data_IF_559954858726
#
_entry.id   IF_559954858726
#
_cell.length_a   1.000
_cell.length_b   1.000
_cell.length_c   1.000
_cell.angle_alpha   90.00
_cell.angle_beta   90.00
_cell.angle_gamma   90.00
#
_symmetry.space_group_name_H-M   'P 1'
#
loop_
_entity.id
_entity.type
_entity.pdbx_description
1 polymer ?
#
# COMPACT_ATOMS: atom_id res chain seq x y z
N UNK A 1 23.96 -16.09 19.26
CA UNK A 1 22.56 -16.12 19.50
C UNK A 1 22.63 -14.71 19.87
N UNK A 2 22.23 -13.82 19.48
CA UNK A 2 21.84 -12.42 20.04
C UNK A 2 20.68 -12.38 20.22
N UNK A 3 20.76 -11.89 21.84
CA UNK A 3 19.30 -11.63 22.68
C UNK A 3 18.69 -10.57 22.75
N UNK A 4 19.51 -9.56 22.31
CA UNK A 4 18.40 -8.36 21.91
C UNK A 4 17.45 -8.52 20.71
N UNK A 5 16.29 -7.42 20.89
CA UNK A 5 15.61 -7.14 20.03
C UNK A 5 16.17 -6.34 18.67
N UNK A 6 16.24 -6.59 17.48
CA UNK A 6 16.58 -5.96 16.69
C UNK A 6 16.78 -4.49 16.75
N UNK A 7 17.45 -3.58 16.88
CA UNK A 7 17.54 -2.06 17.29
C UNK A 7 16.55 -0.85 16.17
N UNK A 8 15.87 -1.72 15.37
CA UNK A 8 14.84 -0.65 14.34
C UNK A 8 13.57 -1.32 14.81
N UNK A 9 13.08 -2.07 16.25
CA UNK A 9 12.29 -2.93 16.26
C UNK A 9 11.44 -1.28 17.39
N UNK A 10 10.70 -0.82 17.56
CA UNK A 10 10.01 0.58 18.11
C UNK A 10 9.05 -0.34 19.16
N UNK A 11 9.31 0.11 20.41
CA UNK A 11 7.58 -0.48 20.98
C UNK A 11 6.22 0.02 21.02
N UNK A 12 6.86 1.76 20.77
CA UNK A 12 5.83 2.92 20.08
C UNK A 12 5.77 3.60 19.34
N UNK A 13 5.01 4.06 18.59
CA UNK A 13 5.29 5.20 17.45
C UNK A 13 5.93 6.05 18.07
N UNK A 14 5.89 6.60 18.89
CA UNK A 14 6.21 8.22 19.49
C UNK A 14 8.18 7.85 19.34
N UNK A 15 8.68 6.37 19.79
CA UNK A 15 10.09 6.25 19.61
C UNK A 15 10.48 5.65 18.44
N UNK A 16 9.77 5.46 17.31
CA UNK A 16 10.23 5.51 15.90
C UNK A 16 10.03 6.52 15.62
N UNK A 17 9.35 7.18 15.63
CA UNK A 17 9.41 9.23 15.43
C UNK A 17 10.64 9.65 15.93
N UNK A 18 11.44 9.20 17.13
CA UNK A 18 12.74 9.63 17.91
C UNK A 18 14.26 9.16 16.71
N UNK A 19 14.21 8.03 16.45
CA UNK A 19 15.02 7.08 15.90
C UNK A 19 15.34 7.98 14.56
N UNK A 20 16.60 7.93 14.21
CA UNK A 20 17.55 7.82 13.67
C UNK A 20 16.41 8.19 11.92
N UNK A 21 16.95 9.31 11.37
CA UNK A 21 16.20 9.57 10.11
C UNK A 21 16.65 8.31 8.78
N UNK A 22 16.02 8.38 8.39
CA UNK A 22 15.82 7.00 6.94
C UNK A 22 16.86 7.43 6.21
N UNK A 23 18.11 6.63 5.88
CA UNK A 23 18.42 7.34 4.86
C UNK A 23 18.96 6.41 3.20
N UNK A 24 18.09 5.42 3.39
CA UNK A 24 17.81 4.38 1.98
C UNK A 24 16.07 3.91 2.35
N UNK A 25 15.49 4.15 0.38
CA UNK A 25 14.27 3.29 0.86
C UNK A 25 14.33 3.00 -0.60
N UNK A 26 13.86 1.55 -0.41
CA UNK A 26 13.28 0.61 -1.50
C UNK A 26 12.36 0.92 -2.44
N UNK A 27 12.03 0.54 -3.43
CA UNK A 27 11.31 0.41 -4.50
C UNK A 27 11.23 -0.50 -5.07
N UNK A 28 10.14 -0.92 -5.78
CA UNK A 28 10.12 -1.86 -6.87
C UNK A 28 9.83 -1.02 -8.33
N UNK A 29 10.69 -2.02 -9.35
CA UNK A 29 10.64 -1.46 -10.63
C UNK A 29 10.02 -2.63 -11.67
N UNK A 30 9.27 -2.75 -11.85
CA UNK A 30 8.01 -3.78 -13.01
C UNK A 30 8.64 -3.08 -14.33
N UNK A 31 8.40 -4.17 -15.46
CA UNK A 31 8.30 -3.90 -16.35
C UNK A 31 6.71 -4.16 -17.11
N UNK A 32 6.00 -3.33 -17.63
CA UNK A 32 4.69 -3.38 -17.70
C UNK A 32 4.21 -3.95 -18.88
N UNK A 33 4.88 -4.35 -20.05
CA UNK A 33 4.89 -5.34 -20.74
C UNK A 33 5.51 -7.10 -20.97
N UNK A 34 6.13 -6.58 -19.89
CA UNK A 34 6.49 -8.00 -19.12
C UNK A 34 7.62 -8.41 -20.21
N UNK A 35 8.29 -7.47 -20.60
CA UNK A 35 9.48 -8.36 -21.81
C UNK A 35 10.69 -8.05 -21.19
N UNK A 36 10.97 -7.25 -19.74
CA UNK A 36 11.83 -7.40 -19.42
C UNK A 36 11.79 -8.00 -17.43
N UNK A 37 12.94 -8.03 -17.21
CA UNK A 37 12.36 -8.85 -15.26
C UNK A 37 12.46 -7.60 -15.07
N UNK A 38 11.52 -7.76 -13.80
CA UNK A 38 11.11 -7.07 -12.36
C UNK A 38 12.21 -6.77 -11.47
N UNK A 39 12.40 -5.74 -10.76
CA UNK A 39 13.37 -5.62 -10.25
C UNK A 39 13.21 -4.52 -8.84
N UNK A 40 14.22 -4.39 -7.86
CA UNK A 40 13.76 -3.47 -6.90
C UNK A 40 15.35 -2.61 -6.84
N UNK A 41 14.77 -1.42 -7.20
CA UNK A 41 15.61 -0.44 -6.16
C UNK A 41 16.02 0.18 -5.25
N UNK A 42 17.05 0.61 -4.87
CA UNK A 42 18.02 1.26 -3.62
C UNK A 42 18.22 2.35 -3.54
N UNK A 43 17.43 3.18 -3.29
CA UNK A 43 17.47 4.67 -3.46
C UNK A 43 17.70 5.66 -2.24
N UNK A 44 19.04 7.08 -2.45
CA UNK A 44 19.42 7.84 -1.47
C UNK A 44 18.64 8.21 -1.05
N UNK A 45 17.73 8.80 0.16
CA UNK A 45 16.63 9.58 0.78
C UNK A 45 17.40 10.25 2.18
N UNK A 46 18.88 10.22 2.07
CA UNK A 46 19.58 11.21 2.99
C UNK A 46 19.72 12.76 2.14
N UNK A 47 18.74 13.76 2.71
CA UNK A 47 19.30 14.68 2.65
C UNK A 47 20.38 15.11 2.38
N UNK A 48 21.35 14.59 3.10
CA UNK A 48 22.91 15.35 3.21
C UNK A 48 23.72 14.90 2.40
N UNK A 49 23.74 13.85 1.29
CA UNK A 49 24.30 13.04 0.55
C UNK A 49 24.45 14.11 -1.14
N UNK A 50 25.12 13.28 -1.41
CA UNK A 50 25.62 13.63 -2.40
C UNK A 50 24.55 12.86 -4.11
N UNK A 51 23.87 11.88 -3.87
CA UNK A 51 23.62 11.21 -4.55
C UNK A 51 21.77 10.89 -4.20
N UNK A 52 21.58 11.98 -3.47
CA UNK A 52 20.34 12.28 -2.88
C UNK A 52 19.19 12.08 -3.94
N UNK A 53 18.26 11.38 -3.89
CA UNK A 53 17.29 11.28 -5.04
C UNK A 53 17.20 10.21 -6.10
N UNK A 54 18.62 9.54 -6.05
CA UNK A 54 19.12 8.61 -6.80
C UNK A 54 19.21 7.03 -6.87
N UNK A 55 19.11 6.38 -7.77
CA UNK A 55 19.22 5.34 -6.99
C UNK A 55 20.42 4.66 -7.52
N UNK A 56 20.88 4.45 -6.08
CA UNK A 56 22.16 3.53 -5.95
C UNK A 56 22.62 2.37 -5.85
N UNK A 57 21.35 1.32 -6.01
CA UNK A 57 21.59 0.09 -6.43
C UNK A 57 20.28 -0.21 -7.23
N UNK A 58 19.92 -1.44 -8.10
CA UNK A 58 19.14 -1.96 -8.89
C UNK A 58 19.41 -3.48 -8.46
N UNK A 59 19.03 -4.30 -8.31
CA UNK A 59 18.45 -5.68 -8.54
C UNK A 59 17.35 -6.26 -9.57
N UNK A 60 17.92 -7.06 -9.94
CA UNK A 60 16.28 -7.34 -11.34
C UNK A 60 16.61 -9.04 -11.02
N UNK A 61 15.41 -9.54 -10.98
CA UNK A 61 14.89 -10.60 -11.08
C UNK A 61 15.17 -12.05 -11.89
N UNK A 62 15.69 -12.92 -11.79
CA UNK A 62 15.42 -13.64 -12.98
C UNK A 62 14.45 -14.29 -14.09
N UNK A 63 12.82 -13.81 -13.26
CA UNK A 63 12.20 -14.16 -14.64
C UNK A 63 11.80 -13.50 -15.12
N UNK A 64 10.76 -12.93 -16.17
CA UNK A 64 9.95 -12.61 -16.69
C UNK A 64 8.08 -12.30 -15.93
N UNK A 65 7.46 -11.24 -16.33
CA UNK A 65 5.81 -11.10 -16.26
C UNK A 65 5.45 -10.91 -14.68
N UNK A 66 6.35 -10.54 -13.72
CA UNK A 66 5.95 -10.74 -12.33
C UNK A 66 4.91 -9.69 -12.07
N UNK A 67 5.11 -8.46 -12.54
CA UNK A 67 4.39 -7.03 -12.22
C UNK A 67 4.24 -7.07 -10.58
N UNK A 68 5.41 -6.51 -10.27
CA UNK A 68 5.62 -6.19 -8.79
C UNK A 68 4.80 -5.06 -8.46
N UNK A 69 4.05 -5.08 -7.06
CA UNK A 69 3.32 -3.84 -6.39
C UNK A 69 3.60 -3.56 -4.86
N UNK A 70 2.76 -4.40 -4.12
CA UNK A 70 3.31 -4.35 -2.71
C UNK A 70 4.44 -5.27 -2.13
N UNK A 71 4.81 -4.70 -1.48
CA UNK A 71 5.79 -5.57 -0.62
C UNK A 71 6.16 -5.00 0.98
N UNK A 72 6.90 -6.32 1.33
CA UNK A 72 7.28 -6.07 2.80
C UNK A 72 8.34 -6.65 3.94
N UNK A 73 8.37 -6.25 5.10
CA UNK A 73 9.53 -7.01 5.53
C UNK A 73 9.13 -7.99 5.96
N UNK A 74 9.89 -8.93 6.68
CA UNK A 74 9.83 -9.89 7.14
C UNK A 74 9.69 -9.99 8.61
N UNK A 75 10.25 -9.02 9.24
CA UNK A 75 9.71 -8.44 10.86
C UNK A 75 9.77 -7.16 10.91
N UNK A 76 9.27 -6.75 11.70
CA UNK A 76 8.67 -5.80 12.36
C UNK A 76 8.78 -5.09 13.73
N UNK A 77 8.21 -4.09 14.06
CA UNK A 77 7.83 -3.72 15.46
C UNK A 77 6.94 -4.58 16.36
N UNK A 78 6.03 -5.31 15.40
CA UNK A 78 5.04 -6.27 15.84
C UNK A 78 5.71 -7.23 17.12
N UNK A 79 7.47 -7.56 16.59
CA UNK A 79 8.13 -9.08 17.06
C UNK A 79 7.95 -8.43 18.58
N UNK A 80 8.17 -7.49 18.94
CA UNK A 80 7.93 -7.10 20.19
C UNK A 80 6.65 -7.28 21.13
N UNK A 81 5.57 -7.98 20.67
CA UNK A 81 4.45 -7.90 21.03
C UNK A 81 4.99 -9.24 22.12
N UNK A 82 4.09 -9.17 23.12
CA UNK A 82 4.75 -10.30 24.42
C UNK A 82 3.71 -11.57 23.45
N UNK A 83 3.33 -11.25 22.77
CA UNK A 83 2.21 -12.58 21.97
C UNK A 83 2.80 -13.76 21.28
N UNK A 84 3.79 -12.47 20.18
CA UNK A 84 4.87 -13.51 19.31
C UNK A 84 5.54 -14.51 19.38
N UNK A 85 6.49 -14.29 20.65
CA UNK A 85 7.69 -15.19 20.78
C UNK A 85 8.77 -14.67 19.74
N UNK A 86 8.42 -13.80 19.16
CA UNK A 86 9.36 -14.09 17.92
C UNK A 86 10.84 -12.41 18.04
N UNK A 87 10.80 -11.69 19.24
CA UNK A 87 11.14 -10.64 19.33
C UNK A 87 12.66 -10.57 19.02
N UNK A 88 13.76 -12.14 18.81
CA UNK A 88 15.03 -12.61 18.26
C UNK A 88 14.86 -12.18 16.76
N UNK A 89 13.80 -11.79 15.92
CA UNK A 89 13.94 -11.91 14.21
C UNK A 89 15.24 -10.25 14.01
N UNK A 90 15.47 -10.56 13.03
CA UNK A 90 16.01 -9.49 12.50
C UNK A 90 15.47 -9.11 11.28
N UNK A 91 15.27 -7.41 11.25
CA UNK A 91 14.33 -6.81 9.82
C UNK A 91 15.56 -6.87 9.35
N UNK A 92 15.42 -7.89 7.96
CA UNK A 92 16.65 -8.26 7.15
C UNK A 92 16.04 -8.23 5.63
N UNK A 93 14.69 -8.91 5.82
CA UNK A 93 14.49 -9.36 4.33
C UNK A 93 13.25 -8.73 3.61
N UNK A 94 13.44 -8.61 2.54
CA UNK A 94 12.05 -8.01 1.83
C UNK A 94 11.06 -9.11 1.27
N UNK A 95 9.98 -8.93 1.23
CA UNK A 95 9.19 -10.21 0.85
C UNK A 95 8.51 -9.70 -0.24
N UNK A 96 9.09 -10.04 -1.49
CA UNK A 96 8.59 -8.93 -3.04
C UNK A 96 7.35 -10.20 -3.96
N UNK A 97 6.08 -10.12 -3.82
CA UNK A 97 5.46 -10.83 -4.60
C UNK A 97 4.78 -10.39 -5.90
N UNK A 98 5.20 -10.99 -6.97
CA UNK A 98 4.68 -10.83 -8.40
C UNK A 98 3.12 -10.97 -8.35
N UNK A 99 1.90 -10.10 -8.51
CA UNK A 99 0.79 -10.25 -8.62
C UNK A 99 0.17 -11.22 -9.69
N UNK A 100 1.20 -11.23 -10.98
CA UNK A 100 0.54 -11.60 -12.11
C UNK A 100 1.31 -12.92 -12.19
N UNK A 101 2.68 -13.43 -11.96
CA UNK A 101 3.17 -14.43 -12.14
C UNK A 101 2.70 -15.60 -10.45
N UNK A 102 2.61 -14.92 -9.83
CA UNK A 102 1.97 -15.73 -8.04
C UNK A 102 3.41 -15.77 -7.50
N UNK A 103 4.29 -15.71 -8.32
CA UNK A 103 6.39 -15.77 -7.23
C UNK A 103 6.16 -14.84 -6.54
N UNK A 104 6.67 -15.20 -5.32
CA UNK A 104 7.20 -14.54 -4.15
C UNK A 104 8.93 -14.37 -4.25
N UNK A 105 9.45 -13.23 -4.42
CA UNK A 105 10.63 -13.35 -4.32
C UNK A 105 11.29 -13.26 -2.50
N UNK A 106 12.08 -13.62 -1.62
CA UNK A 106 12.77 -13.17 -1.20
C UNK A 106 14.00 -12.54 -0.50
N UNK A 107 14.40 -11.36 -0.47
CA UNK A 107 15.35 -10.70 -0.85
C UNK A 107 16.12 -10.03 0.01
N UNK A 108 17.42 -10.19 0.94
CA UNK A 108 18.37 -10.03 1.63
C UNK A 108 19.05 -8.71 1.28
N UNK A 109 18.51 -7.82 2.18
CA UNK A 109 19.15 -6.21 2.15
C UNK A 109 19.58 -6.22 3.48
N UNK A 110 20.27 -7.13 3.98
CA UNK A 110 21.32 -6.51 5.08
C UNK A 110 22.36 -5.80 5.19
N UNK A 111 22.39 -5.65 3.59
CA UNK A 111 23.74 -4.59 3.11
C UNK A 111 22.78 -4.19 1.88
N UNK A 112 22.15 -3.04 1.70
CA UNK A 112 21.54 -2.61 0.78
C UNK A 112 22.32 -2.22 -0.66
N UNK A 113 23.19 -1.78 -0.41
CA UNK A 113 24.02 -1.77 -1.54
C UNK A 113 24.72 -2.91 -2.19
N UNK A 114 24.22 -3.84 -1.57
CA UNK A 114 24.52 -5.47 -1.90
C UNK A 114 23.46 -6.54 -1.96
N UNK A 115 22.13 -6.03 -2.23
CA UNK A 115 20.75 -6.57 -2.47
C UNK A 115 21.17 -7.68 -3.07
N UNK A 116 20.69 -8.88 -2.55
CA UNK A 116 20.57 -10.14 -3.53
C UNK A 116 19.27 -11.26 -3.24
N UNK A 117 19.00 -11.79 -4.03
CA UNK A 117 17.86 -13.05 -3.54
C UNK A 117 18.10 -13.74 -2.79
N UNK A 118 17.33 -14.35 -2.03
CA UNK A 118 17.72 -15.44 -0.95
C UNK A 118 16.91 -16.39 -1.01
N UNK A 119 16.23 -16.52 -1.07
CA UNK A 119 14.45 -17.73 -1.71
C UNK A 119 13.69 -17.21 -3.03
N UNK A 120 13.54 -18.38 -3.84
CA UNK A 120 12.15 -17.90 -4.66
C UNK A 120 11.38 -18.91 -4.27
N UNK A 121 9.94 -18.25 -4.13
CA UNK A 121 8.91 -19.37 -3.95
C UNK A 121 7.86 -19.52 -5.40
N UNK A 122 8.00 -20.64 -5.77
CA UNK A 122 7.79 -20.69 -7.32
C UNK A 122 5.93 -20.61 -7.10
N UNK A 123 5.01 -20.40 -7.95
CA UNK A 123 3.58 -20.65 -7.99
C UNK A 123 3.02 -21.56 -7.20
N UNK A 124 3.84 -22.52 -7.80
CA UNK A 124 3.18 -24.20 -7.80
C UNK A 124 3.19 -23.97 -6.31
N UNK A 125 3.81 -23.79 -5.30
CA UNK A 125 4.37 -24.07 -3.97
C UNK A 125 2.87 -23.52 -3.40
N UNK A 126 2.82 -21.87 -3.56
CA UNK A 126 1.78 -21.17 -3.29
C UNK A 126 0.45 -21.93 -3.36
N UNK A 127 0.33 -22.36 -4.24
CA UNK A 127 -1.16 -23.08 -5.07
C UNK A 127 -0.91 -23.91 -4.03
N UNK A 128 -0.33 -24.96 -4.18
CA UNK A 128 -0.61 -26.40 -3.52
C UNK A 128 -0.70 -26.34 -2.04
N UNK A 129 -0.52 -25.53 -1.54
CA UNK A 129 -0.29 -25.25 -0.24
C UNK A 129 -1.28 -24.76 0.62
N UNK A 130 -1.99 -23.18 -0.69
CA UNK A 130 -3.11 -22.78 0.18
C UNK A 130 -4.18 -22.20 -0.72
N UNK A 131 -3.74 -22.76 -1.71
CA UNK A 131 -5.06 -23.07 -3.04
C UNK A 131 -5.22 -21.29 -3.38
N UNK A 132 -4.48 -20.31 -3.48
CA UNK A 132 -4.50 -19.05 -3.69
C UNK A 132 -3.37 -18.86 -4.38
N UNK A 133 -3.84 -17.38 -5.21
CA UNK A 133 -3.05 -16.98 -6.50
C UNK A 133 -2.92 -15.47 -6.36
N UNK A 134 -2.03 -14.44 -6.48
CA UNK A 134 -1.89 -13.30 -6.66
C UNK A 134 -1.57 -12.65 -5.63
N UNK A 135 -0.61 -12.80 -5.33
CA UNK A 135 0.02 -12.63 -3.61
C UNK A 135 0.13 -10.66 -3.94
N UNK A 136 -0.35 -10.35 -2.67
CA UNK A 136 -0.59 -8.52 -2.88
C UNK A 136 0.36 -8.23 -1.48
N UNK A 137 -0.71 -7.79 -0.38
CA UNK A 137 -0.15 -6.86 0.60
C UNK A 137 0.69 -7.87 1.47
N UNK A 138 1.83 -7.52 2.12
CA UNK A 138 2.48 -8.33 3.22
C UNK A 138 2.83 -7.10 4.65
N UNK A 139 2.36 -8.15 5.84
CA UNK A 139 2.83 -7.48 6.87
C UNK A 139 3.17 -8.73 8.21
N UNK A 140 4.86 -8.56 8.77
CA UNK A 140 5.02 -9.26 9.56
C UNK A 140 3.71 -9.15 11.04
N UNK A 141 3.80 -10.15 11.40
CA UNK A 141 2.03 -10.50 12.43
C UNK A 141 3.13 -11.16 13.82
N UNK A 142 1.83 -11.81 14.27
CA UNK A 142 1.78 -12.58 15.47
C UNK A 142 2.91 -14.16 15.42
N UNK A 143 1.74 -14.41 14.42
CA UNK A 143 2.40 -16.43 13.94
C UNK A 143 3.20 -16.27 12.44
N UNK A 144 3.63 -15.00 11.79
CA UNK A 144 4.60 -14.97 10.98
C UNK A 144 4.78 -13.78 10.27
N UNK A 145 4.84 -13.99 8.65
CA UNK A 145 4.66 -13.12 7.69
C UNK A 145 2.97 -13.35 7.28
N UNK A 146 2.36 -12.48 7.51
CA UNK A 146 0.73 -12.55 6.57
C UNK A 146 1.36 -11.90 5.29
N UNK A 147 0.36 -12.57 4.31
CA UNK A 147 0.47 -12.16 2.49
C UNK A 147 -1.00 -12.33 2.34
N UNK A 148 -1.57 -11.34 2.00
CA UNK A 148 -2.90 -11.43 0.88
C UNK A 148 -2.76 -11.67 -0.17
N UNK A 149 -3.75 -12.00 -0.97
CA UNK A 149 -4.09 -12.41 -2.50
C UNK A 149 -5.41 -12.18 -2.93
N UNK A 150 -4.94 -11.69 -4.20
CA UNK A 150 -5.96 -11.23 -4.96
C UNK A 150 -6.66 -12.49 -5.52
N UNK A 151 -6.10 -12.98 -5.94
CA UNK A 151 -7.05 -14.68 -6.49
C UNK A 151 -7.25 -15.61 -5.29
N UNK A 152 -8.30 -16.36 -6.16
CA UNK A 152 -8.52 -17.80 -5.59
C UNK A 152 -7.48 -19.01 -6.64
N UNK A 153 -8.36 -19.99 -6.26
CA UNK A 153 -7.28 -21.05 -6.85
C UNK A 153 -7.88 -20.98 -8.19
N UNK A 154 -7.39 -22.23 -9.54
CA UNK A 154 -7.25 -21.74 -10.90
C UNK A 154 -6.70 -21.14 -11.46
N UNK A 155 -6.63 -21.04 -13.30
CA UNK A 155 -5.58 -20.43 -13.87
C UNK A 155 -6.17 -18.97 -14.22
N UNK A 156 -7.34 -18.52 -14.05
CA UNK A 156 -7.60 -17.36 -13.55
C UNK A 156 -7.75 -16.59 -12.29
N UNK A 157 -7.35 -17.43 -11.26
CA UNK A 157 -7.72 -17.11 -10.09
C UNK A 157 -8.99 -16.75 -9.73
N UNK A 158 -10.22 -17.65 -10.11
CA UNK A 158 -11.45 -17.66 -10.09
C UNK A 158 -11.89 -18.83 -9.03
N UNK A 159 -10.90 -19.72 -9.14
CA UNK A 159 -11.53 -20.90 -8.27
C UNK A 159 -11.71 -20.90 -6.80
N UNK A 160 -12.22 -20.28 -6.15
CA UNK A 160 -13.01 -19.84 -5.01
C UNK A 160 -12.19 -18.93 -4.34
N UNK A 161 -12.51 -17.82 -3.11
CA UNK A 161 -12.43 -16.85 -2.84
C UNK A 161 -10.63 -16.40 -2.64
N UNK A 162 -10.33 -15.47 -2.79
CA UNK A 162 -8.96 -15.39 -2.36
C UNK A 162 -8.56 -14.78 -1.06
N UNK A 163 -7.48 -14.71 -0.17
CA UNK A 163 -7.37 -14.78 1.49
C UNK A 163 -6.24 -14.05 1.93
N UNK A 164 -5.84 -14.75 3.22
CA UNK A 164 -4.16 -14.48 3.29
C UNK A 164 -4.14 -15.73 3.79
N UNK A 165 -2.54 -16.06 3.95
CA UNK A 165 -1.72 -17.08 4.05
C UNK A 165 -0.05 -16.53 5.10
N UNK A 166 0.08 -17.57 6.00
CA UNK A 166 0.66 -17.01 6.56
C UNK A 166 2.06 -18.12 6.35
N UNK A 167 3.57 -17.50 6.31
CA UNK A 167 4.62 -18.01 5.82
C UNK A 167 6.00 -17.52 7.54
N UNK A 168 6.79 -18.79 7.58
CA UNK A 168 7.11 -18.30 8.79
C UNK A 168 8.47 -17.27 8.53
N UNK A 169 9.30 -16.45 9.40
CA UNK A 169 9.52 -15.63 9.22
C UNK A 169 10.77 -15.79 9.19
N UNK A 170 11.64 -16.96 9.26
CA UNK A 170 13.04 -17.36 9.27
C UNK A 170 13.18 -18.16 8.09
N UNK A 171 12.54 -19.17 7.89
CA UNK A 171 12.33 -20.47 6.87
C UNK A 171 11.68 -19.72 5.66
N UNK A 172 10.89 -18.85 5.50
CA UNK A 172 10.20 -18.57 4.42
C UNK A 172 9.26 -19.90 4.02
N UNK A 173 8.48 -20.69 4.65
CA UNK A 173 7.75 -21.51 4.69
C UNK A 173 6.26 -21.28 4.54
N UNK A 174 5.79 -21.53 3.64
CA UNK A 174 4.20 -21.69 3.89
C UNK A 174 3.70 -22.63 4.71
N UNK A 175 2.68 -21.57 5.69
CA UNK A 175 2.36 -22.57 6.81
C UNK A 175 0.90 -22.77 6.62
N UNK A 176 0.32 -22.15 5.30
CA UNK A 176 -0.90 -22.47 4.82
C UNK A 176 -2.12 -21.37 4.94
N UNK A 177 -3.20 -21.34 4.79
CA UNK A 177 -4.22 -20.53 5.04
C UNK A 177 -4.09 -19.83 6.64
N UNK A 178 -4.68 -18.63 6.64
CA UNK A 178 -4.79 -18.07 7.77
C UNK A 178 -6.32 -18.32 8.57
N UNK A 179 -7.36 -18.09 7.48
CA UNK A 179 -8.81 -17.80 7.82
C UNK A 179 -9.03 -19.32 8.22
N UNK A 180 -9.83 -19.30 9.25
CA UNK A 180 -10.73 -20.37 9.79
C UNK A 180 -12.29 -20.35 9.71
N UNK A 181 -13.06 -18.81 9.40
CA UNK A 181 -13.44 -18.51 9.17
C UNK A 181 -13.71 -17.07 8.42
N UNK A 182 -14.22 -17.28 7.26
CA UNK A 182 -13.75 -16.01 6.62
C UNK A 182 -15.30 -14.99 6.29
N UNK A 183 -16.40 -15.50 6.99
CA UNK A 183 -17.81 -14.90 6.87
C UNK A 183 -18.26 -15.10 5.21
N UNK A 184 -18.69 -13.57 5.19
CA UNK A 184 -18.78 -13.39 3.46
C UNK A 184 -17.85 -13.13 2.47
N UNK A 185 -16.72 -12.67 3.38
CA UNK A 185 -15.44 -12.14 2.30
C UNK A 185 -15.38 -13.27 1.06
N UNK A 186 -15.56 -12.44 -0.21
CA UNK A 186 -15.15 -13.12 -1.28
C UNK A 186 -14.52 -12.45 -1.91
N UNK A 187 -13.57 -11.50 -1.87
CA UNK A 187 -12.38 -10.53 -2.42
C UNK A 187 -11.89 -9.80 -1.47
N UNK A 188 -10.59 -10.04 -1.45
CA UNK A 188 -9.41 -9.48 -0.86
C UNK A 188 -8.85 -8.33 -1.33
N UNK A 189 -8.08 -7.26 -0.39
CA UNK A 189 -6.92 -6.37 -1.32
C UNK A 189 -5.84 -6.14 0.11
N UNK A 190 -6.15 -5.46 0.71
CA UNK A 190 -5.22 -4.71 2.16
C UNK A 190 -5.94 -5.37 3.11
N UNK A 191 -4.79 -5.73 4.64
CA UNK A 191 -5.34 -5.64 5.95
C UNK A 191 -4.57 -5.09 6.76
N UNK A 192 -4.82 -5.07 7.84
CA UNK A 192 -4.29 -4.29 9.00
C UNK A 192 -4.99 -4.96 10.29
N UNK A 193 -3.97 -4.49 11.36
CA UNK A 193 -4.68 -4.89 12.92
C UNK A 193 -4.39 -3.95 13.85
N UNK A 194 -4.95 -4.05 15.01
CA UNK A 194 -4.55 -3.89 16.28
C UNK A 194 -4.02 -4.75 17.26
N UNK A 195 -2.62 -4.99 17.27
CA UNK A 195 -2.45 -6.45 17.84
C UNK A 195 -3.18 -6.44 19.54
N UNK A 196 -2.64 -5.19 20.13
CA UNK A 196 -2.91 -5.63 21.81
C UNK A 196 -4.40 -5.56 21.69
N UNK A 197 -5.41 -5.25 21.10
CA UNK A 197 -6.64 -5.32 20.53
C UNK A 197 -7.25 -6.72 20.08
N UNK A 198 -6.36 -7.21 19.87
CA UNK A 198 -6.49 -9.24 19.17
C UNK A 198 -7.62 -9.33 18.09
N UNK A 199 -7.76 -7.73 16.96
CA UNK A 199 -8.51 -7.69 15.92
C UNK A 199 -7.54 -7.41 14.97
N UNK A 200 -8.59 -7.42 13.89
CA UNK A 200 -7.86 -7.21 12.14
C UNK A 200 -8.42 -6.91 11.57
N UNK A 201 -8.45 -6.32 10.44
CA UNK A 201 -9.55 -5.34 9.56
C UNK A 201 -8.87 -5.75 8.09
N UNK A 202 -9.70 -6.41 7.34
CA UNK A 202 -9.60 -5.84 5.90
C UNK A 202 -10.38 -5.89 4.61
N UNK A 203 -9.95 -5.62 3.35
CA UNK A 203 -11.06 -4.47 2.51
C UNK A 203 -10.96 -5.29 1.05
N UNK A 204 -11.62 -5.40 0.38
CA UNK A 204 -11.49 -5.56 -1.22
C UNK A 204 -11.60 -4.89 -2.51
N UNK A 205 -10.81 -5.57 -3.11
CA UNK A 205 -10.61 -4.85 -4.71
C UNK A 205 -11.62 -5.73 -5.55
N UNK A 206 -11.07 -7.03 -6.17
CA UNK A 206 -11.51 -7.43 -7.30
C UNK A 206 -10.75 -8.55 -7.60
N UNK A 207 -12.04 -9.36 -8.30
CA UNK A 207 -11.04 -10.68 -8.76
C UNK A 207 -10.16 -10.65 -9.57
N UNK A 208 -9.14 -11.41 -10.19
CA UNK A 208 -7.94 -10.91 -11.02
C UNK A 208 -9.05 -10.72 -12.29
N UNK A 209 -10.13 -11.24 -13.19
CA UNK A 209 -10.42 -11.34 -14.32
C UNK A 209 -10.87 -9.50 -14.47
N UNK A 210 -11.26 -8.74 -13.18
CA UNK A 210 -11.80 -7.01 -13.29
C UNK A 210 -10.54 -6.12 -12.70
N UNK A 211 -9.08 -6.60 -12.76
CA UNK A 211 -8.13 -6.13 -13.13
C UNK A 211 -6.92 -6.09 -14.11
N UNK A 212 -6.59 -7.47 -13.84
CA UNK A 212 -5.27 -8.11 -14.72
C UNK A 212 -5.01 -7.46 -16.21
N UNK A 213 -6.09 -7.35 -16.51
CA UNK A 213 -6.19 -6.94 -18.17
C UNK A 213 -6.96 -5.29 -18.13
N UNK A 214 -6.61 -4.23 -17.18
CA UNK A 214 -7.51 -3.28 -16.91
C UNK A 214 -8.81 -3.30 -16.30
N UNK A 215 -9.19 -1.90 -16.12
CA UNK A 215 -10.72 -1.95 -15.72
C UNK A 215 -11.50 -2.59 -16.07
N UNK A 216 -12.96 -3.62 -16.13
CA UNK A 216 -14.04 -3.85 -16.56
C UNK A 216 -15.11 -2.85 -16.43
N UNK A 217 -15.27 -1.65 -17.37
CA UNK A 217 -16.65 -0.62 -17.35
C UNK A 217 -17.46 -1.03 -16.58
N UNK A 218 -18.36 -1.99 -17.67
CA UNK A 218 -19.47 -3.01 -17.22
C UNK A 218 -19.73 -3.59 -15.56
N UNK A 219 -18.44 -4.29 -15.03
CA UNK A 219 -18.54 -4.48 -13.76
C UNK A 219 -18.36 -3.32 -12.61
N UNK A 220 -17.45 -2.44 -13.26
CA UNK A 220 -17.43 -1.16 -12.70
C UNK A 220 -18.95 -0.60 -12.30
N UNK A 221 -19.41 -0.14 -13.40
CA UNK A 221 -21.22 0.58 -13.71
C UNK A 221 -22.06 -0.70 -12.77
N UNK A 222 -21.77 -1.96 -12.28
CA UNK A 222 -22.83 -2.90 -12.01
C UNK A 222 -22.65 -3.47 -10.81
N UNK A 223 -21.25 -2.62 -9.73
CA UNK A 223 -21.30 -2.62 -8.45
C UNK A 223 -20.17 -3.89 -7.88
N UNK A 224 -19.85 -4.49 -9.53
CA UNK A 224 -18.87 -5.51 -8.69
C UNK A 224 -17.63 -5.93 -8.05
N UNK A 225 -17.06 -4.25 -7.97
CA UNK A 225 -15.84 -4.82 -7.26
C UNK A 225 -16.02 -4.49 -5.98
N UNK A 226 -15.03 -4.57 -4.81
CA UNK A 226 -15.52 -4.95 -3.49
C UNK A 226 -15.75 -3.32 -3.00
N UNK A 227 -16.39 -3.28 -2.35
CA UNK A 227 -17.06 -2.41 -1.02
C UNK A 227 -17.51 -2.28 0.57
N UNK A 228 -16.86 -3.69 0.81
CA UNK A 228 -17.25 -4.21 2.31
C UNK A 228 -15.22 -3.73 2.85
N UNK A 229 -15.63 -3.52 4.24
CA UNK A 229 -14.70 -3.90 5.14
C UNK A 229 -15.18 -4.99 6.07
N UNK A 230 -14.12 -5.62 6.52
CA UNK A 230 -14.00 -7.17 7.22
C UNK A 230 -13.66 -7.15 8.47
N UNK A 231 -14.00 -7.23 9.86
CA UNK A 231 -13.83 -7.21 11.01
C UNK A 231 -13.32 -8.37 11.54
N UNK A 232 -12.07 -9.10 12.19
CA UNK A 232 -11.76 -10.71 12.50
C UNK A 232 -11.36 -10.23 13.83
N UNK A 233 -11.20 -11.15 14.30
CA UNK A 233 -10.98 -11.98 15.82
C UNK A 233 -9.37 -12.43 15.32
N UNK A 234 -8.20 -11.84 15.37
CA UNK A 234 -6.82 -11.89 14.71
C UNK A 234 -6.64 -13.46 15.48
N UNK A 235 -7.02 -13.88 16.40
CA UNK A 235 -6.36 -15.46 17.39
C UNK A 235 -7.31 -16.47 16.38
N UNK A 236 -8.38 -16.21 16.85
CA UNK A 236 -9.43 -17.24 16.58
C UNK A 236 -9.45 -16.94 14.76
N UNK A 237 -9.21 -16.38 14.29
CA UNK A 237 -8.93 -16.44 12.53
C UNK A 237 -10.10 -16.65 12.25
N UNK A 238 -11.24 -15.57 12.60
CA UNK A 238 -12.69 -15.89 12.34
C UNK A 238 -13.15 -14.10 11.97
N UNK A 239 -13.90 -14.39 10.67
CA UNK A 239 -15.05 -12.85 10.34
C UNK A 239 -15.62 -12.19 11.89
N UNK A 240 -15.86 -11.70 12.60
CA UNK A 240 -16.62 -11.38 13.21
C UNK A 240 -17.78 -10.11 12.78
N UNK A 241 -17.42 -9.41 11.88
CA UNK A 241 -18.53 -7.99 11.64
C UNK A 241 -18.22 -7.94 10.20
N UNK A 242 -19.00 -7.37 9.27
CA UNK A 242 -18.51 -6.97 7.94
C UNK A 242 -19.67 -5.60 7.87
N UNK A 243 -19.39 -4.51 7.60
CA UNK A 243 -19.50 -3.49 7.02
C UNK A 243 -19.69 -3.01 5.40
N UNK A 244 -20.85 -3.06 5.10
CA UNK A 244 -21.25 -2.59 3.83
C UNK A 244 -20.91 -0.92 3.72
N UNK A 245 -20.42 -0.31 3.06
CA UNK A 245 -19.87 1.09 3.17
C UNK A 245 -20.68 1.48 1.53
N UNK A 246 -21.72 0.79 1.24
CA UNK A 246 -22.57 0.90 0.01
C UNK A 246 -22.13 0.59 -1.38
N UNK A 247 -22.96 0.25 -2.17
CA UNK A 247 -22.76 -0.66 -2.77
C UNK A 247 -21.98 0.08 -4.45
N UNK A 248 -22.38 1.35 -3.86
CA UNK A 248 -21.68 2.85 -4.89
C UNK A 248 -20.20 3.08 -4.65
N UNK A 249 -19.93 2.27 -3.84
CA UNK A 249 -18.52 3.29 -3.40
C UNK A 249 -17.65 2.39 -3.74
N UNK A 250 -17.20 1.80 -4.79
CA UNK A 250 -16.66 0.63 -5.15
C UNK A 250 -14.60 0.84 -5.11
N UNK A 251 -14.11 -0.72 -4.77
CA UNK A 251 -12.77 -0.52 -4.47
C UNK A 251 -12.52 -0.28 -3.21
N UNK A 252 -12.51 -0.56 -2.02
CA UNK A 252 -12.52 -0.17 -0.78
C UNK A 252 -10.91 -1.01 -0.81
N UNK A 253 -10.02 -0.22 -0.56
CA UNK A 253 -8.43 -0.48 -1.11
C UNK A 253 -7.88 -0.82 0.32
N UNK A 254 -6.75 0.49 1.19
CA UNK A 254 -6.05 0.56 1.82
C UNK A 254 -7.06 1.02 3.04
N UNK A 255 -6.02 -0.01 4.15
CA UNK A 255 -6.85 0.06 5.52
C UNK A 255 -5.71 0.81 6.21
N UNK A 256 -5.81 1.93 7.29
CA UNK A 256 -4.86 2.42 8.13
C UNK A 256 -5.28 2.98 9.11
N UNK A 257 -4.83 1.48 10.46
CA UNK A 257 -5.75 1.86 11.55
C UNK A 257 -4.94 2.91 12.21
N UNK A 258 -5.28 3.13 13.24
CA UNK A 258 -4.00 4.47 14.23
C UNK A 258 -2.96 3.37 14.69
N UNK A 259 -1.52 4.28 14.62
CA UNK A 259 -0.88 3.63 15.39
C UNK A 259 -0.34 3.37 16.59
N UNK A 260 -0.99 4.40 17.79
CA UNK A 260 -1.25 4.04 18.78
C UNK A 260 -2.21 2.99 19.18
N UNK A 261 -1.96 2.06 19.69
CA UNK A 261 -2.77 0.70 19.83
C UNK A 261 -3.84 1.06 20.99
N UNK A 262 -3.96 2.09 21.67
CA UNK A 262 -5.07 2.96 22.50
C UNK A 262 -5.74 3.64 21.76
N UNK A 263 -5.58 3.52 20.68
CA UNK A 263 -6.71 4.15 19.58
C UNK A 263 -7.44 3.05 18.67
N UNK A 264 -9.01 3.14 18.97
CA UNK A 264 -9.61 2.09 18.40
C UNK A 264 -10.36 2.46 17.22
N UNK A 265 -9.80 2.91 16.02
CA UNK A 265 -9.69 3.84 15.07
C UNK A 265 -9.14 3.65 13.78
N UNK A 266 -9.46 3.56 12.49
CA UNK A 266 -8.75 4.45 11.39
C UNK A 266 -9.48 3.81 10.00
N UNK A 267 -8.65 4.13 8.84
CA UNK A 267 -9.32 4.74 7.91
C UNK A 267 -9.36 3.71 6.76
N UNK A 268 -10.37 3.77 6.07
CA UNK A 268 -10.21 3.63 4.52
C UNK A 268 -10.41 4.01 3.42
N UNK A 269 -9.49 3.70 2.53
CA UNK A 269 -9.72 4.69 0.77
C UNK A 269 -10.68 4.09 0.05
N UNK A 270 -11.66 4.74 -0.30
CA UNK A 270 -12.58 4.38 -1.60
C UNK A 270 -11.96 4.87 -2.60
N UNK A 271 -11.87 4.36 -3.62
CA UNK A 271 -11.38 4.82 -5.38
C UNK A 271 -12.62 5.62 -6.05
N UNK A 272 -13.49 5.04 -6.08
CA UNK A 272 -14.78 5.78 -6.70
C UNK A 272 -16.10 5.60 -6.09
N UNK A 273 -17.08 6.31 -6.26
CA UNK A 273 -18.58 6.42 -6.25
C UNK A 273 -18.99 6.44 -7.58
N UNK A 274 -19.38 5.57 -8.45
CA UNK A 274 -20.18 5.29 -9.19
C UNK A 274 -21.48 6.10 -9.77
N UNK A 275 -22.20 6.65 -8.67
CA UNK A 275 -23.23 7.78 -9.05
C UNK A 275 -22.64 9.27 -9.33
N UNK A 276 -21.57 9.50 -8.85
CA UNK A 276 -20.84 10.92 -8.80
C UNK A 276 -19.17 10.96 -9.31
N UNK A 277 -18.78 9.91 -8.98
CA UNK A 277 -17.51 9.81 -9.16
C UNK A 277 -16.44 10.65 -8.21
N UNK A 278 -17.28 11.03 -7.04
CA UNK A 278 -16.36 11.08 -6.09
C UNK A 278 -15.54 10.26 -5.78
N UNK A 279 -14.40 10.30 -5.40
CA UNK A 279 -13.34 9.34 -4.12
C UNK A 279 -13.94 9.39 -2.40
N UNK A 280 -13.77 8.78 -1.94
CA UNK A 280 -14.16 9.35 -0.43
C UNK A 280 -12.96 7.95 0.66
N UNK A 281 -12.77 8.79 1.85
CA UNK A 281 -12.17 8.30 2.74
C UNK A 281 -13.74 8.06 4.20
N UNK A 282 -13.68 6.53 4.43
CA UNK A 282 -14.29 6.13 5.01
C UNK A 282 -13.18 5.74 6.99
N UNK A 283 -14.12 6.67 7.78
CA UNK A 283 -13.48 6.28 9.31
C UNK A 283 -13.90 4.87 9.71
N UNK A 284 -13.43 4.14 10.54
CA UNK A 284 -14.35 3.16 11.29
C UNK A 284 -13.37 3.79 12.14
N UNK A 285 -14.29 2.26 13.57
CA UNK A 285 -13.91 2.77 14.96
C UNK A 285 -14.72 1.31 16.19
N UNK A 286 -14.22 1.16 16.72
CA UNK A 286 -14.70 0.07 17.61
C UNK A 286 -15.01 0.93 18.76
N UNK A 287 -16.29 0.36 18.94
CA UNK A 287 -17.46 0.93 20.24
C UNK A 287 -17.25 -0.16 21.36
N UNK A 288 -17.57 0.85 22.50
CA UNK A 288 -17.52 0.20 23.79
C UNK A 288 -18.53 -1.21 24.21
N UNK A 289 -19.33 -1.73 22.99
CA UNK A 289 -20.10 -2.98 23.23
C UNK A 289 -19.02 -4.10 21.92
N UNK A 290 -17.53 -3.36 21.82
CA UNK A 290 -16.74 -4.32 20.58
C UNK A 290 -17.22 -4.41 19.48
N UNK A 291 -18.58 -3.94 19.07
CA UNK A 291 -18.76 -3.92 17.69
C UNK A 291 -18.16 -2.51 16.99
N UNK A 292 -18.14 -2.85 15.25
CA UNK A 292 -17.20 -1.55 15.01
C UNK A 292 -18.11 -1.07 13.99
N UNK A 293 -18.18 0.66 14.00
CA UNK A 293 -18.77 1.05 12.98
C UNK A 293 -18.07 1.61 12.60
N UNK A 294 -19.07 2.42 10.70
CA UNK A 294 -18.06 3.03 9.99
C UNK A 294 -18.74 4.27 9.36
N UNK A 295 -17.91 5.35 9.02
CA UNK A 295 -18.60 6.59 8.43
C UNK A 295 -17.74 7.29 7.29
N UNK A 296 -18.32 7.82 6.33
CA UNK A 296 -17.79 8.84 5.22
C UNK A 296 -17.25 10.12 5.85
N UNK A 297 -15.94 9.96 6.03
CA UNK A 297 -15.77 11.44 6.50
C UNK A 297 -15.01 12.35 5.43
N UNK A 298 -14.14 11.92 4.86
CA UNK A 298 -13.67 12.56 3.79
C UNK A 298 -14.87 12.42 2.62
N UNK A 299 -14.90 13.63 1.46
CA UNK A 299 -15.44 13.49 0.26
C UNK A 299 -14.41 14.37 -0.71
N UNK A 300 -14.08 13.45 -1.91
CA UNK A 300 -13.33 14.49 -2.72
C UNK A 300 -13.85 14.58 -3.99
N UNK A 301 -14.22 15.82 -4.86
CA UNK A 301 -14.94 15.82 -5.77
C UNK A 301 -14.52 16.05 -7.08
N UNK A 302 -15.19 15.33 -8.29
CA UNK A 302 -14.35 14.99 -9.46
C UNK A 302 -14.14 16.31 -9.75
N UNK A 303 -13.40 16.83 -10.81
CA UNK A 303 -13.23 17.88 -11.75
C UNK A 303 -13.70 18.04 -13.33
N UNK A 304 -14.50 18.70 -13.32
CA UNK A 304 -15.07 18.48 -15.16
C UNK A 304 -14.19 18.93 -16.04
N UNK A 305 -14.12 18.54 -16.86
CA UNK A 305 -13.13 18.46 -18.23
C UNK A 305 -13.92 17.91 -19.27
N UNK A 306 -13.03 18.64 -20.52
CA UNK A 306 -13.81 18.26 -21.95
C UNK A 306 -13.77 17.08 -22.27
N UNK A 307 -14.43 16.53 -23.18
CA UNK A 307 -13.70 15.05 -23.63
C UNK A 307 -12.59 14.69 -24.66
N UNK A 308 -12.32 16.00 -25.37
CA UNK A 308 -10.84 16.02 -25.65
C UNK A 308 -9.74 15.48 -24.23
N UNK A 309 -9.52 15.93 -23.49
CA UNK A 309 -9.03 15.98 -22.58
C UNK A 309 -8.98 14.66 -21.19
N UNK A 310 -9.65 13.75 -21.75
CA UNK A 310 -10.39 12.62 -20.87
C UNK A 310 -10.03 11.50 -21.51
N UNK A 311 -8.95 10.35 -21.02
CA UNK A 311 -9.14 9.00 -21.60
C UNK A 311 -10.51 8.60 -22.26
N UNK A 312 -10.71 7.37 -23.18
CA UNK A 312 -11.75 6.80 -23.60
C UNK A 312 -12.57 6.52 -23.12
N UNK A 313 -12.24 5.91 -21.84
CA UNK A 313 -12.98 5.02 -20.51
C UNK A 313 -13.72 6.35 -19.57
N UNK A 314 -13.44 7.65 -19.72
CA UNK A 314 -14.06 8.86 -18.72
C UNK A 314 -14.76 9.58 -19.72
N UNK A 315 -14.86 9.69 -21.47
CA UNK A 315 -15.17 10.79 -21.83
C UNK A 315 -16.66 10.90 -21.76
N UNK A 316 -18.07 9.72 -21.38
CA UNK A 316 -18.72 10.11 -21.11
C UNK A 316 -19.11 10.64 -19.88
N UNK A 317 -18.15 11.02 -19.21
CA UNK A 317 -18.48 11.20 -17.61
C UNK A 317 -18.59 12.55 -17.72
N UNK A 318 -17.53 13.37 -18.86
CA UNK A 318 -17.38 14.93 -19.15
C UNK A 318 -16.84 15.47 -17.26
N UNK A 319 -16.12 14.69 -16.51
CA UNK A 319 -15.36 14.60 -15.39
C UNK A 319 -14.17 13.69 -15.55
N UNK A 320 -13.05 14.45 -14.64
CA UNK A 320 -11.89 13.31 -14.17
C UNK A 320 -12.37 13.03 -12.89
N UNK A 321 -13.00 11.79 -12.33
CA UNK A 321 -12.37 11.62 -10.64
C UNK A 321 -11.29 11.17 -10.13
N UNK A 322 -10.91 11.77 -8.72
CA UNK A 322 -10.05 11.68 -8.32
C UNK A 322 -9.26 10.58 -8.19
N UNK A 323 -10.04 9.24 -8.03
CA UNK A 323 -9.66 7.95 -8.01
C UNK A 323 -8.34 7.96 -6.65
N UNK A 324 -9.28 7.73 -5.70
CA UNK A 324 -8.18 7.55 -4.31
C UNK A 324 -7.79 6.00 -4.54
N UNK A 325 -6.32 5.92 -4.71
CA UNK A 325 -5.29 4.70 -5.06
C UNK A 325 -4.65 4.34 -3.87
N UNK A 326 -4.46 5.18 -2.92
CA UNK A 326 -3.26 5.08 -1.52
C UNK A 326 -3.96 6.02 -0.54
N UNK A 327 -3.72 5.39 0.34
CA UNK A 327 -3.46 6.35 2.13
C UNK A 327 -2.83 5.79 2.88
N UNK A 328 -2.24 7.03 3.60
CA UNK A 328 -1.22 6.83 4.49
C UNK A 328 -1.12 7.79 5.94
N UNK A 329 -1.14 7.54 7.18
CA UNK A 329 -1.18 7.49 8.84
C UNK A 329 0.19 8.29 8.60
N UNK A 330 0.17 9.45 9.38
CA UNK A 330 1.85 9.45 9.89
C UNK A 330 1.90 8.79 11.56
N UNK A 331 2.90 8.64 11.96
CA UNK A 331 3.23 7.89 13.30
C UNK A 331 2.57 8.32 14.38
N UNK A 332 2.00 9.87 14.57
CA UNK A 332 1.23 10.73 15.40
C UNK A 332 0.06 10.31 15.62
N UNK A 333 -0.24 9.88 14.58
CA UNK A 333 -2.23 9.90 13.75
C UNK A 333 -2.00 11.04 13.74
N UNK A 334 -1.58 11.89 13.32
CA UNK A 334 -2.02 13.16 13.06
C UNK A 334 -2.62 13.73 11.50
N UNK A 335 -1.85 13.58 10.78
CA UNK A 335 -2.06 13.35 9.28
C UNK A 335 -2.20 12.04 8.22
N UNK A 336 -3.44 12.45 8.17
CA UNK A 336 -4.00 11.21 6.64
C UNK A 336 -3.06 11.67 5.50
N UNK A 337 -2.49 11.13 4.69
CA UNK A 337 -2.23 11.62 3.40
C UNK A 337 -2.56 10.79 2.04
N UNK A 338 -3.70 11.38 0.78
CA UNK A 338 -4.28 10.65 0.11
C UNK A 338 -3.97 10.65 -1.32
N UNK A 339 -3.69 9.80 -2.16
CA UNK A 339 -3.06 9.92 -3.30
C UNK A 339 -4.43 9.91 -4.06
N UNK A 340 -4.88 11.26 -4.88
CA UNK A 340 -5.95 11.21 -5.92
C UNK A 340 -5.06 11.26 -7.05
N UNK A 341 -5.16 9.67 -7.60
CA UNK A 341 -3.92 9.41 -8.66
C UNK A 341 -4.89 10.15 -10.04
N UNK A 342 -6.03 9.94 -10.57
CA UNK A 342 -6.59 10.67 -11.48
C UNK A 342 -6.10 12.39 -11.91
N UNK A 343 -6.99 12.91 -10.73
CA UNK A 343 -6.52 14.54 -10.55
C UNK A 343 -4.86 14.91 -10.25
N UNK A 344 -4.13 13.94 -10.41
CA UNK A 344 -2.79 14.36 -10.28
C UNK A 344 -3.02 15.19 -8.52
N UNK A 345 -3.07 14.87 -7.35
CA UNK A 345 -2.98 16.06 -6.32
C UNK A 345 -2.77 14.52 -4.92
N UNK A 346 -2.01 15.26 -4.17
CA UNK A 346 -1.26 14.90 -3.04
C UNK A 346 -1.99 15.52 -1.87
N UNK A 347 -3.05 14.98 -1.46
CA UNK A 347 -3.92 16.18 -0.09
C UNK A 347 -3.33 15.62 1.49
N UNK A 348 -3.42 16.05 2.30
CA UNK A 348 -2.88 15.90 3.72
C UNK A 348 -4.24 16.30 4.35
N UNK A 349 -4.20 15.67 5.19
CA UNK A 349 -5.35 16.06 5.82
C UNK A 349 -5.23 16.32 7.42
N UNK A 350 -5.88 17.09 8.26
CA UNK A 350 -5.37 17.00 9.64
C UNK A 350 -6.71 16.19 10.21
N UNK A 351 -6.79 15.21 10.91
CA UNK A 351 -7.31 13.95 11.19
C UNK A 351 -7.22 14.04 13.13
N UNK A 352 -6.54 14.75 13.81
CA UNK A 352 -6.44 15.00 15.23
C UNK A 352 -8.31 14.80 15.66
N UNK A 353 -8.65 15.02 14.90
CA UNK A 353 -10.07 14.51 15.10
C UNK A 353 -10.42 13.78 14.02
N UNK A 354 -10.89 12.56 14.23
CA UNK A 354 -10.95 11.25 13.07
C UNK A 354 -12.62 11.17 12.55
N UNK A 355 -12.76 11.95 13.16
CA UNK A 355 -14.66 12.12 12.72
C UNK A 355 -14.93 13.41 12.12
N UNK A 356 -14.06 14.41 12.38
CA UNK A 356 -13.64 15.61 11.51
C UNK A 356 -12.78 16.02 10.46
N UNK A 357 -11.88 15.85 9.68
CA UNK A 357 -10.81 15.66 9.41
C UNK A 357 -11.25 17.00 8.21
N UNK A 358 -9.78 17.36 8.57
CA UNK A 358 -9.79 19.29 7.80
C UNK A 358 -8.79 18.78 6.62
N UNK A 359 -8.77 19.51 5.97
CA UNK A 359 -7.80 19.94 4.77
C UNK A 359 -6.85 20.48 4.83
N UNK A 360 -5.64 19.89 5.57
CA UNK A 360 -4.18 21.01 5.82
C UNK A 360 -3.75 21.00 5.09
N UNK A 361 -3.50 20.80 3.75
CA UNK A 361 -2.71 21.15 2.67
C UNK A 361 -2.81 20.27 1.45
N UNK A 362 -2.41 20.48 0.29
CA UNK A 362 -2.37 19.66 -1.18
C UNK A 362 -1.42 20.59 -1.84
N UNK A 363 -0.34 19.39 -2.62
CA UNK A 363 0.32 19.76 -4.03
C UNK A 363 -0.26 19.03 -5.14
N UNK A 364 -0.12 19.86 -6.38
CA UNK A 364 -0.10 19.05 -7.67
C UNK A 364 0.78 18.37 -8.12
N UNK A 365 0.66 17.25 -8.71
CA UNK A 365 1.98 16.87 -10.03
C UNK A 365 1.34 16.03 -10.70
N UNK A 366 1.63 16.17 -12.09
CA UNK A 366 1.05 14.92 -12.82
C UNK A 366 -0.79 14.69 -13.20
N UNK A 367 -1.37 14.27 -12.94
CA UNK A 367 -2.79 13.96 -13.27
C UNK A 367 -3.22 13.66 -14.87
N UNK A 368 -4.52 13.66 -14.69
CA UNK A 368 -5.27 13.01 -16.25
C UNK A 368 -4.98 14.19 -17.12
N UNK A 369 -6.06 15.27 -16.40
CA UNK A 369 -6.04 16.41 -16.86
C UNK A 369 -5.12 17.85 -16.94
N UNK A 370 -4.93 17.90 -15.57
CA UNK A 370 -3.99 19.04 -15.10
C UNK A 370 -2.30 18.82 -15.97
N UNK A 371 -2.12 17.98 -15.46
CA UNK A 371 -0.68 17.30 -15.83
C UNK A 371 0.16 18.24 -15.61
N UNK A 372 0.43 18.36 -14.12
CA UNK A 372 1.38 19.64 -13.94
C UNK A 372 2.68 19.00 -13.46
N UNK A 373 3.64 19.98 -13.99
CA UNK A 373 5.23 19.84 -13.68
C UNK A 373 5.49 19.43 -12.26
N UNK A 374 6.85 18.98 -12.36
CA UNK A 374 7.23 19.40 -11.11
C UNK A 374 8.52 20.17 -10.95
N UNK A 375 8.54 20.97 -9.57
CA UNK A 375 9.43 21.80 -9.69
C UNK A 375 10.78 21.97 -10.43
N UNK A 376 11.44 21.00 -10.23
CA UNK A 376 12.50 20.81 -11.53
C UNK A 376 12.16 20.59 -13.00
N UNK A 377 10.96 21.09 -13.47
CA UNK A 377 10.61 21.18 -14.78
C UNK A 377 10.56 20.03 -15.18
N UNK A 378 10.72 18.50 -14.76
CA UNK A 378 10.05 17.42 -15.50
C UNK A 378 8.65 17.06 -15.19
N UNK A 379 8.67 16.27 -16.16
CA UNK A 379 6.84 15.87 -16.58
C UNK A 379 7.15 14.69 -15.19
N UNK A 380 5.61 14.57 -14.43
CA UNK A 380 5.63 13.05 -13.79
C UNK A 380 5.07 11.86 -14.51
N UNK A 381 4.39 12.14 -15.56
CA UNK A 381 3.55 11.36 -16.22
C UNK A 381 2.17 10.97 -16.28
N UNK A 382 2.27 10.13 -14.89
CA UNK A 382 0.94 10.25 -13.86
C UNK A 382 0.80 10.28 -12.88
N UNK A 383 -0.28 9.92 -11.79
CA UNK A 383 -1.00 10.53 -10.47
C UNK A 383 -0.05 10.18 -9.36
N UNK A 384 0.03 10.88 -8.44
CA UNK A 384 0.31 10.10 -7.23
C UNK A 384 -0.58 8.99 -6.42
N UNK A 385 0.27 7.82 -6.41
CA UNK A 385 0.12 6.51 -6.38
C UNK A 385 0.30 6.01 -5.06
N UNK A 386 1.20 5.13 -4.81
CA UNK A 386 1.93 4.68 -3.54
C UNK A 386 2.57 6.02 -2.44
N UNK A 387 2.38 6.26 -1.63
CA UNK A 387 2.36 6.94 -0.64
C UNK A 387 3.33 6.13 0.49
N UNK A 388 4.47 6.41 1.07
CA UNK A 388 5.43 6.41 2.56
C UNK A 388 5.55 7.78 2.95
N UNK A 389 5.66 7.76 4.47
CA UNK A 389 5.89 8.54 5.17
C UNK A 389 7.19 8.67 5.75
N UNK A 390 8.43 9.22 5.73
CA UNK A 390 9.16 9.19 6.94
C UNK A 390 8.70 9.09 8.40
N UNK A 391 9.46 8.17 9.16
CA UNK A 391 9.20 7.85 10.61
C UNK A 391 8.75 9.65 11.26
N UNK A 392 10.21 10.39 10.63
CA UNK A 392 9.44 11.29 11.69
C UNK A 392 8.58 12.62 11.41
N UNK A 393 7.99 12.01 10.50
CA UNK A 393 6.86 12.99 9.57
C UNK A 393 6.90 14.09 8.92
N UNK A 394 8.36 13.77 8.43
CA UNK A 394 8.69 15.47 8.05
C UNK A 394 9.06 15.95 6.77
N UNK A 395 8.83 14.12 5.64
CA UNK A 395 8.88 13.61 4.33
C UNK A 395 7.89 13.24 3.86
N UNK A 396 6.73 13.44 2.90
CA UNK A 396 6.33 12.26 2.16
C UNK A 396 6.79 12.09 0.93
N UNK A 397 6.72 10.94 0.75
CA UNK A 397 7.15 10.33 -0.86
C UNK A 397 6.31 9.79 -1.21
N UNK A 398 5.83 9.59 -2.84
CA UNK A 398 5.28 8.71 -3.64
C UNK A 398 5.72 8.27 -5.29
N UNK A 399 5.35 7.42 -5.24
CA UNK A 399 5.50 6.76 -6.85
C UNK A 399 4.05 7.62 -7.72
N UNK A 400 4.21 6.99 -9.03
CA UNK A 400 3.11 7.06 -10.03
C UNK A 400 2.59 5.99 -10.85
N UNK A 401 2.78 4.86 -10.37
CA UNK A 401 2.20 3.63 -11.44
C UNK A 401 1.26 3.37 -10.60
N UNK A 402 0.02 2.75 -10.97
CA UNK A 402 -1.23 1.74 -9.86
C UNK A 402 -1.10 0.37 -10.82
N UNK A 403 -0.99 0.09 -12.18
CA UNK A 403 -1.22 -1.02 -12.49
C UNK A 403 -1.20 -1.09 -13.57
N UNK A 404 -0.07 -1.80 -14.81
CA UNK A 404 0.29 -1.66 -15.98
C UNK A 404 -0.98 -1.17 -16.81
N UNK A 405 -2.21 -1.89 -17.00
CA UNK A 405 -2.71 -1.67 -18.11
C UNK A 405 -3.74 -0.90 -17.33
N UNK A 406 -3.45 -0.36 -16.31
CA UNK A 406 -4.82 0.56 -15.75
C UNK A 406 -3.67 2.18 -16.11
N UNK A 407 -2.49 2.02 -15.98
CA UNK A 407 -1.44 3.44 -16.21
C UNK A 407 -1.71 3.55 -17.72
N UNK A 408 -1.91 1.95 -18.81
CA UNK A 408 -2.34 2.58 -19.96
C UNK A 408 -3.46 2.99 -20.58
N UNK A 409 -4.71 2.69 -19.20
CA UNK A 409 -5.72 2.86 -20.03
C UNK A 409 -6.35 4.38 -19.43
N UNK A 410 -6.05 4.98 -18.14
CA UNK A 410 -5.80 6.22 -17.75
C UNK A 410 -5.05 7.32 -18.47
N UNK A 411 -3.65 7.00 -18.55
CA UNK A 411 -2.94 7.85 -19.25
C UNK A 411 -1.86 6.95 -20.37
N UNK A 412 -3.12 7.62 -21.29
CA UNK A 412 -2.51 6.66 -23.18
C UNK A 412 -1.78 7.65 -23.06
N UNK A 413 -0.76 6.74 -23.75
CA UNK A 413 0.73 7.52 -24.04
C UNK A 413 1.73 7.83 -23.25
N UNK A 414 1.44 8.00 -21.80
CA UNK A 414 2.59 8.60 -20.71
C UNK A 414 3.38 7.47 -20.95
N UNK A 415 4.75 8.04 -20.41
CA UNK A 415 5.51 6.81 -20.34
C UNK A 415 6.44 6.73 -18.92
N UNK A 416 6.16 7.98 -18.16
CA UNK A 416 7.66 8.62 -17.20
C UNK A 416 7.21 7.91 -15.84
N UNK A 417 8.26 7.01 -15.53
CA UNK A 417 8.02 6.47 -14.21
C UNK A 417 8.91 7.42 -12.89
N UNK A 418 8.52 7.91 -11.93
CA UNK A 418 9.26 8.82 -11.22
C UNK A 418 8.51 8.33 -9.74
N UNK A 419 10.06 8.79 -8.69
CA UNK A 419 9.45 8.61 -7.39
C UNK A 419 10.00 10.26 -6.85
N UNK A 420 8.80 10.66 -6.36
CA UNK A 420 9.20 12.41 -5.51
C UNK A 420 8.96 12.30 -4.30
N UNK A 421 9.22 13.58 -3.77
CA UNK A 421 9.11 13.67 -2.41
C UNK A 421 8.35 15.25 -1.96
N UNK A 422 7.90 15.45 -1.37
CA UNK A 422 7.57 16.34 -0.38
C UNK A 422 8.13 16.86 0.93
N UNK A 423 8.25 18.24 0.94
CA UNK A 423 8.54 18.17 2.29
C UNK A 423 6.86 18.90 3.22
N UNK A 424 7.41 18.17 4.62
CA UNK A 424 5.87 18.53 5.77
C UNK A 424 5.94 19.48 6.53
N UNK A 425 5.06 20.65 6.42
CA UNK A 425 5.18 21.73 7.41
C UNK A 425 5.06 21.47 9.09
N UNK A 426 5.49 21.95 9.73
CA UNK A 426 5.14 21.81 11.59
C UNK A 426 3.48 21.90 11.53
N UNK A 427 3.05 22.36 11.57
CA UNK A 427 1.41 22.98 11.37
C UNK A 427 0.75 21.96 9.88
N UNK A 428 1.41 21.33 9.59
CA UNK A 428 0.58 20.92 8.10
C UNK A 428 1.31 21.81 6.90
N UNK A 429 0.61 21.32 5.99
CA UNK A 429 0.97 21.70 4.79
C UNK A 429 1.81 21.17 3.77
N UNK A 430 2.24 20.94 2.72
CA UNK A 430 3.06 20.13 1.70
C UNK A 430 4.09 21.11 0.78
N UNK A 431 5.25 20.54 0.35
CA UNK A 431 5.75 21.65 -0.56
C UNK A 431 7.08 20.79 -0.97
N UNK A 432 6.18 20.74 -2.60
CA UNK A 432 7.23 19.92 -3.35
C UNK A 432 8.44 19.83 -3.51
N UNK A 433 9.49 18.65 -2.92
CA UNK A 433 11.40 19.09 -3.33
C UNK A 433 12.05 19.07 -4.46
N UNK A 434 11.97 20.34 -4.50
CA UNK A 434 12.49 20.50 -6.20
C UNK A 434 14.20 19.24 -6.66
N UNK A 435 14.57 19.16 -4.85
CA UNK A 435 15.52 18.46 -5.27
C UNK A 435 15.95 17.08 -5.30
N UNK A 436 15.05 16.32 -4.77
CA UNK A 436 14.55 15.42 -5.22
C UNK A 436 13.34 14.52 -6.10
N UNK A 437 14.63 13.55 -7.13
CA UNK A 437 13.49 13.27 -8.34
C UNK A 437 14.23 11.80 -8.41
N UNK A 438 13.42 10.74 -8.32
CA UNK A 438 14.29 8.92 -8.96
C UNK A 438 13.61 9.12 -10.13
N UNK A 439 14.48 8.89 -11.22
CA UNK A 439 14.05 8.75 -12.34
C UNK A 439 15.07 7.01 -12.45
N UNK A 440 13.74 6.53 -13.05
CA UNK A 440 13.65 5.05 -13.28
C UNK A 440 14.36 4.74 -14.96
N UNK A 441 14.79 3.12 -14.76
CA UNK A 441 15.53 3.38 -16.07
C UNK A 441 14.05 2.96 -17.49
N UNK A 442 14.59 3.70 -18.46
CA UNK A 442 13.81 3.43 -19.81
C UNK A 442 13.10 1.94 -19.51
N UNK A 443 11.36 2.29 -19.72
CA UNK A 443 10.48 0.92 -20.17
C UNK A 443 10.46 0.33 -18.30
N UNK A 444 10.70 0.70 -17.09
CA UNK A 444 10.02 0.31 -15.91
C UNK A 444 9.00 1.37 -15.29
N UNK A 445 8.25 0.79 -14.92
CA UNK A 445 7.30 1.72 -13.55
C UNK A 445 7.85 1.28 -12.52
N UNK A 446 7.16 2.39 -11.33
CA UNK A 446 7.62 2.15 -9.37
C UNK A 446 6.36 2.08 -8.98
N UNK A 447 5.93 1.24 -8.10
CA UNK A 447 4.99 0.95 -7.10
C UNK A 447 5.25 1.62 -5.51
N UNK A 448 5.22 0.37 -4.94
CA UNK A 448 5.32 0.73 -3.68
C UNK A 448 6.95 1.48 -2.95
N UNK A 449 6.90 1.84 -1.79
CA UNK A 449 8.19 2.11 -1.23
C UNK A 449 8.59 1.36 0.02
N UNK A 450 9.45 1.36 0.85
CA UNK A 450 9.78 0.97 1.76
C UNK A 450 10.78 1.63 2.36
N UNK A 451 11.11 2.11 3.53
CA UNK A 451 11.94 2.92 4.22
C UNK A 451 13.12 1.59 5.03
N UNK A 452 14.03 1.87 5.07
CA UNK A 452 15.51 1.06 5.96
C UNK A 452 14.86 1.83 7.42
N UNK A 453 14.56 0.72 8.12
CA UNK A 453 14.78 0.75 9.45
C UNK A 453 12.94 0.66 10.05
N UNK A 454 11.98 0.29 8.86
CA UNK A 454 11.02 0.46 9.35
C UNK A 454 9.92 2.02 8.91
N UNK A 455 8.36 1.31 8.41
CA UNK A 455 7.74 2.92 7.36
C UNK A 455 6.80 2.70 8.37
N UNK A 456 5.87 3.61 8.28
CA UNK A 456 4.57 4.40 8.72
C UNK A 456 3.72 2.96 8.12
N UNK A 457 3.96 2.58 7.08
CA UNK A 457 2.35 1.34 5.99
C UNK A 457 3.03 0.12 6.16
N UNK A 458 3.93 0.01 7.13
CA UNK A 458 4.06 -1.71 7.76
C UNK A 458 4.09 -2.06 9.27
N UNK A 459 4.56 -1.01 9.96
CA UNK A 459 5.14 -0.88 11.26
C UNK A 459 3.96 -0.90 12.38
N UNK A 460 3.71 -2.42 12.93
CA UNK A 460 2.77 -2.00 14.03
C UNK A 460 3.08 -1.57 15.60
N UNK A 461 2.52 -1.26 16.10
CA UNK A 461 3.22 -0.80 17.40
C UNK A 461 2.34 -1.59 18.53
N UNK A 462 3.24 -1.78 19.75
CA UNK A 462 2.51 -2.45 20.45
C UNK A 462 2.18 -2.36 21.67
N UNK A 463 2.74 -0.76 22.45
CA UNK A 463 2.51 -0.30 23.35
C UNK A 463 1.97 1.35 22.73
N UNK A 464 1.09 1.76 23.85
CA UNK A 464 0.76 3.56 23.58
C UNK A 464 1.79 4.08 23.88
N UNK A 465 1.84 4.69 22.90
CA UNK A 465 2.08 6.54 22.95
C UNK A 465 2.69 7.09 24.54
N UNK A 466 3.00 7.06 25.56
CA UNK A 466 2.90 7.64 26.79
C UNK A 466 3.79 9.36 27.00
#
# INVERSE_FOLDING_TARGET
>A
MNLRPDPTFYPTAKIAMEAPTETVAFTVMLSPDGSKPDGLAVVDVDPTSDTYGEIVHSLFMPNLGDEFHHFGWNACSSALSPLTGHAFLERRYLIIPGIRSSRIYIIDVKEPLKAKIHKIIEPEELFAKTGYSRPHTIHCGPEGIYVSTLGGGGKDGTDGPPGIFIMDCETFEILGRYEMDRGIQDKHYDFWWNLPRDYMISSEWGLPPQFENGIVPEDLLSNKYGHTIHFWDLRARKNVQSIDLGENHQMALEIRPAHDPAKEYGFCGVVVDTTNLQGAIFTWWRKEDGTFEAKKTITIDPVPADADDLPELLKGFGACPPLVTDIDLSLDDRFLYVACWGLGEMHQYDVSDPMNPVLAGKVELGGIVKKTKHPNGKDFGYGPQMVEISRDGKRVYWTNSLYSTWDDQFYPGERGAAMVCADVGKDGGLTLNKDFWVEFPEGYRSHQIRLEGGDCSTDSFCYPSV
#
